data_IF_220245214640
#
_entry.id   IF_220245214640
#
_cell.length_a   1.000
_cell.length_b   1.000
_cell.length_c   1.000
_cell.angle_alpha   90.00
_cell.angle_beta   90.00
_cell.angle_gamma   90.00
#
_symmetry.space_group_name_H-M   'P 1'
#
loop_
_entity.id
_entity.type
_entity.pdbx_description
1 polymer ?
#
# COMPACT_ATOMS: atom_id res chain seq x y z
N UNK A 1 6.42 -0.68 25.54
CA UNK A 1 5.60 -0.52 25.02
C UNK A 1 5.31 0.75 24.38
N UNK A 2 6.07 1.35 23.44
CA UNK A 2 6.54 2.71 22.45
C UNK A 2 7.21 2.11 20.77
N UNK A 3 7.39 2.21 19.91
CA UNK A 3 7.12 2.27 18.49
C UNK A 3 6.83 1.47 17.45
N UNK A 4 5.22 1.78 17.84
CA UNK A 4 4.52 1.43 16.23
C UNK A 4 4.07 2.00 15.34
N UNK A 5 4.15 2.97 15.40
CA UNK A 5 3.74 4.63 14.35
C UNK A 5 5.01 5.03 13.60
N UNK A 6 6.37 4.66 14.10
CA UNK A 6 7.45 5.89 13.29
C UNK A 6 7.94 5.41 12.13
N UNK A 7 6.99 4.27 11.74
CA UNK A 7 8.09 3.93 9.95
C UNK A 7 6.96 3.21 9.38
N UNK A 8 6.23 4.81 9.04
CA UNK A 8 5.34 4.64 7.70
C UNK A 8 5.85 5.99 7.14
N UNK A 9 6.89 5.72 5.72
CA UNK A 9 6.98 6.44 5.05
C UNK A 9 6.11 8.07 4.39
N UNK A 10 5.06 7.46 3.91
CA UNK A 10 4.26 8.80 3.68
C UNK A 10 2.91 8.54 3.89
N UNK A 11 2.49 9.28 4.66
CA UNK A 11 0.86 9.61 4.91
C UNK A 11 -0.13 10.21 4.06
N UNK A 12 -0.97 9.96 3.62
CA UNK A 12 -1.70 11.08 2.97
C UNK A 12 -3.34 11.48 3.58
N UNK A 13 -2.74 12.49 4.10
CA UNK A 13 -4.13 13.05 4.78
C UNK A 13 -5.54 14.19 4.51
N UNK A 14 -6.71 14.03 5.07
CA UNK A 14 -7.67 14.77 4.43
C UNK A 14 -8.57 14.99 5.62
N UNK A 15 -8.87 16.39 5.79
CA UNK A 15 -9.60 17.05 6.93
C UNK A 15 -8.87 16.35 8.69
N UNK A 16 -7.46 15.86 8.49
CA UNK A 16 -6.76 15.32 9.71
C UNK A 16 -6.90 14.09 9.84
N UNK A 17 -7.47 13.22 9.05
CA UNK A 17 -7.69 11.79 8.82
C UNK A 17 -6.95 11.20 7.70
N UNK A 18 -6.32 9.90 8.56
CA UNK A 18 -5.12 8.87 7.13
C UNK A 18 -6.37 8.38 6.07
N UNK A 19 -6.09 8.80 4.64
CA UNK A 19 -7.01 8.29 4.12
C UNK A 19 -6.14 7.22 3.64
N UNK A 20 -4.99 7.39 3.21
CA UNK A 20 -3.93 6.53 2.30
C UNK A 20 -2.63 6.80 3.36
N UNK A 21 -1.83 5.53 2.89
CA UNK A 21 -0.22 5.43 3.70
C UNK A 21 0.72 4.35 2.50
N UNK A 22 1.51 4.98 2.86
CA UNK A 22 2.73 4.22 1.67
C UNK A 22 3.71 3.48 2.69
N UNK A 23 4.41 2.45 2.21
CA UNK A 23 5.68 2.24 2.48
C UNK A 23 6.51 1.47 1.95
N UNK A 24 7.75 2.35 1.82
CA UNK A 24 8.50 1.77 0.55
C UNK A 24 9.90 0.61 0.66
N UNK A 25 9.53 -0.08 0.31
CA UNK A 25 10.48 -1.64 0.51
C UNK A 25 11.42 -1.59 -0.07
N UNK A 26 12.59 -0.66 -0.89
CA UNK A 26 13.93 -0.57 -1.62
C UNK A 26 14.29 -2.45 -1.42
N UNK A 27 15.39 -2.20 -0.56
CA UNK A 27 16.09 -3.33 0.00
C UNK A 27 15.77 -4.16 1.08
N UNK A 28 14.71 -3.70 2.15
CA UNK A 28 14.21 -4.02 3.44
C UNK A 28 13.60 -4.95 3.27
N UNK A 29 13.12 -5.83 4.31
CA UNK A 29 12.36 -6.75 4.37
C UNK A 29 10.63 -6.50 3.90
N UNK A 30 10.12 -6.73 3.03
CA UNK A 30 8.52 -6.78 2.69
C UNK A 30 7.75 -6.95 3.45
N UNK A 31 8.26 -8.42 4.61
CA UNK A 31 7.06 -8.60 5.21
C UNK A 31 6.70 -7.67 6.28
N UNK A 32 8.23 -6.86 6.73
CA UNK A 32 8.12 -6.10 8.30
C UNK A 32 7.57 -4.31 7.48
N UNK A 33 7.55 -4.32 6.17
CA UNK A 33 6.91 -3.44 5.86
C UNK A 33 5.30 -3.39 5.92
N UNK A 34 4.89 -4.58 5.16
CA UNK A 34 3.20 -4.97 5.15
C UNK A 34 2.63 -4.89 6.65
N UNK A 35 3.46 -5.54 7.29
CA UNK A 35 3.58 -5.82 9.36
C UNK A 35 3.28 -4.24 9.50
N UNK A 36 4.11 -3.47 9.28
CA UNK A 36 3.93 -2.13 9.74
C UNK A 36 2.94 -1.02 9.49
N UNK A 37 2.13 -1.52 7.84
CA UNK A 37 1.23 -1.10 7.50
C UNK A 37 0.01 -1.70 8.06
N UNK A 38 -0.04 -2.76 8.55
CA UNK A 38 -0.99 -3.49 9.15
C UNK A 38 -1.28 -3.01 10.34
N UNK A 39 -0.01 -3.18 11.29
CA UNK A 39 -0.58 -2.53 12.84
C UNK A 39 -0.94 -1.16 12.76
N UNK A 40 -0.38 -0.22 11.82
CA UNK A 40 -0.79 0.84 11.43
C UNK A 40 -2.23 1.21 11.23
N UNK A 41 -2.64 0.37 10.70
CA UNK A 41 -4.54 0.70 9.88
C UNK A 41 -5.12 -0.14 11.63
N UNK A 42 -4.80 -1.31 12.16
CA UNK A 42 -5.27 -1.85 13.35
C UNK A 42 -5.60 -0.73 14.16
N UNK A 43 -4.57 0.53 14.38
CA UNK A 43 -4.35 1.17 15.82
C UNK A 43 -5.28 2.27 15.11
N UNK A 44 -5.67 3.04 14.09
CA UNK A 44 -6.75 4.17 13.91
C UNK A 44 -7.95 3.69 14.09
N UNK A 45 -8.96 4.69 14.33
CA UNK A 45 -10.48 5.13 14.11
C UNK A 45 -10.72 5.26 12.62
N UNK A 46 -11.16 3.88 11.80
CA UNK A 46 -11.48 4.39 10.78
C UNK A 46 -11.13 3.45 10.01
N UNK A 47 -11.88 3.22 9.15
CA UNK A 47 -12.20 1.40 8.72
C UNK A 47 -11.78 1.40 7.23
N UNK A 48 -11.36 2.53 6.32
CA UNK A 48 -10.98 2.40 4.70
C UNK A 48 -9.91 2.63 4.69
N UNK A 49 -8.72 2.71 5.21
CA UNK A 49 -7.61 3.04 4.62
C UNK A 49 -6.77 2.09 2.78
N UNK A 50 -6.60 3.08 2.07
CA UNK A 50 -5.40 2.42 0.74
C UNK A 50 -4.49 2.46 1.96
N UNK A 51 -3.86 1.22 1.44
CA UNK A 51 -2.58 0.98 2.25
C UNK A 51 -1.71 0.54 0.89
N UNK A 52 -0.21 1.03 0.78
CA UNK A 52 0.46 1.09 -0.53
C UNK A 52 2.10 0.27 -0.30
N UNK A 53 2.20 -0.82 -0.52
CA UNK A 53 3.48 -1.10 -0.38
C UNK A 53 3.97 -0.57 -1.81
N UNK A 54 5.16 0.23 -1.93
CA UNK A 54 6.03 0.57 -3.02
C UNK A 54 7.16 0.03 -3.26
N UNK A 55 7.33 -1.02 -4.36
CA UNK A 55 8.82 -1.33 -4.49
C UNK A 55 8.93 -2.03 -5.29
N UNK A 56 10.31 -1.78 -5.53
CA UNK A 56 11.26 -2.30 -7.50
C UNK A 56 10.49 -3.30 -7.79
N UNK A 57 10.33 -3.78 -9.11
CA UNK A 57 9.54 -4.31 -9.86
C UNK A 57 10.61 -5.72 -9.64
N UNK A 58 11.67 -5.94 -9.37
CA UNK A 58 12.66 -7.12 -9.42
C UNK A 58 11.80 -7.44 -8.30
N UNK A 59 11.17 -7.45 -7.16
CA UNK A 59 10.89 -7.96 -6.03
C UNK A 59 9.21 -7.88 -6.01
N UNK A 60 8.44 -7.66 -7.15
CA UNK A 60 7.37 -8.04 -7.28
C UNK A 60 6.96 -9.85 -6.90
N UNK A 61 7.72 -10.89 -7.27
CA UNK A 61 7.14 -11.88 -7.28
C UNK A 61 7.63 -12.36 -5.26
N UNK A 62 8.55 -11.44 -4.88
CA UNK A 62 8.17 -11.59 -3.13
C UNK A 62 7.37 -10.74 -2.20
N UNK A 63 6.62 -10.21 -2.75
CA UNK A 63 5.59 -9.15 -2.46
C UNK A 63 4.46 -10.45 -2.60
N UNK A 64 3.92 -10.50 -3.75
CA UNK A 64 2.87 -11.93 -3.78
C UNK A 64 3.02 -12.89 -2.97
N UNK A 65 4.37 -13.19 -2.88
CA UNK A 65 4.80 -14.25 -2.35
C UNK A 65 3.69 -13.97 -0.67
N UNK A 66 4.20 -12.82 -0.48
CA UNK A 66 3.92 -12.78 0.97
C UNK A 66 2.10 -11.95 0.61
N UNK A 67 1.79 -11.42 -0.16
CA UNK A 67 0.72 -11.12 -0.13
C UNK A 67 -0.72 -12.55 -0.02
N UNK A 68 0.64 -13.81 -0.55
CA UNK A 68 -0.01 -15.21 -0.51
C UNK A 68 -0.79 -15.83 0.43
N UNK A 69 0.14 -15.23 1.45
CA UNK A 69 -0.47 -15.87 3.27
C UNK A 69 -1.23 -15.77 3.84
N UNK A 70 -2.18 -16.61 4.15
CA UNK A 70 -3.48 -17.02 5.10
C UNK A 70 -3.84 -15.46 5.54
N UNK A 71 -2.79 -14.95 6.71
CA UNK A 71 -2.84 -13.78 7.09
C UNK A 71 -3.09 -12.77 6.75
N UNK A 72 -3.02 -12.72 5.30
CA UNK A 72 -2.94 -11.35 4.60
C UNK A 72 -3.97 -11.77 3.37
N UNK A 73 -4.25 -12.83 3.56
CA UNK A 73 -5.81 -12.84 2.44
C UNK A 73 -7.14 -12.75 3.50
N UNK A 74 -6.95 -12.72 4.60
CA UNK A 74 -8.67 -12.05 5.76
C UNK A 74 -8.79 -10.96 5.08
N UNK A 75 -9.80 -10.45 4.40
CA UNK A 75 -10.56 -9.54 3.31
C UNK A 75 -11.15 -8.06 4.31
N UNK A 76 -11.59 -8.77 5.28
CA UNK A 76 -12.58 -7.70 6.29
C UNK A 76 -11.57 -7.02 6.88
N UNK A 77 -10.40 -6.68 6.64
CA UNK A 77 -9.47 -5.67 7.61
C UNK A 77 -8.56 -5.00 6.87
N UNK A 78 -8.08 -5.35 5.66
CA UNK A 78 -6.99 -4.38 5.53
C UNK A 78 -6.89 -4.21 3.50
N UNK A 79 -7.44 -3.26 2.97
CA UNK A 79 -7.34 -2.95 1.53
C UNK A 79 -5.42 -2.53 0.79
N UNK A 80 -4.98 -3.38 0.94
CA UNK A 80 -3.50 -3.75 1.11
C UNK A 80 -3.34 -4.32 -0.90
N UNK A 81 -2.39 -2.75 -1.27
CA UNK A 81 -2.19 -3.17 -2.72
C UNK A 81 -0.98 -2.97 -2.84
N UNK A 82 -0.21 -3.05 -3.51
CA UNK A 82 1.43 -2.51 -4.09
C UNK A 82 1.34 -1.80 -5.65
N UNK A 83 2.45 -0.88 -5.40
CA UNK A 83 2.69 -0.50 -6.50
C UNK A 83 4.14 -0.75 -6.84
N UNK A 84 4.87 -0.84 -8.42
CA UNK A 84 6.32 -0.61 -8.57
C UNK A 84 6.44 0.57 -8.80
N UNK A 85 8.12 0.80 -8.34
CA UNK A 85 8.91 2.21 -9.12
C UNK A 85 8.86 2.41 -10.42
N UNK A 86 8.67 1.27 -10.95
CA UNK A 86 8.95 1.44 -12.60
C UNK A 86 7.46 1.83 -13.10
N UNK A 87 6.42 1.43 -13.21
CA UNK A 87 4.93 1.59 -12.95
C UNK A 87 5.04 3.27 -12.80
N UNK A 88 5.55 3.77 -11.50
CA UNK A 88 5.54 5.23 -11.06
C UNK A 88 6.07 6.09 -11.89
N UNK A 89 7.48 5.93 -12.33
CA UNK A 89 8.20 6.40 -13.33
C UNK A 89 7.93 6.68 -14.68
N UNK A 90 7.41 5.58 -15.16
CA UNK A 90 6.07 5.12 -16.52
C UNK A 90 5.14 6.70 -16.45
N UNK A 91 4.78 6.43 -15.68
CA UNK A 91 3.57 7.38 -15.82
C UNK A 91 3.78 8.54 -15.03
N UNK A 92 4.95 9.10 -14.34
CA UNK A 92 5.10 10.40 -13.74
C UNK A 92 4.77 11.28 -14.21
N UNK A 93 5.00 11.86 -15.22
CA UNK A 93 4.11 12.89 -15.75
C UNK A 93 2.93 13.05 -16.34
N UNK A 94 2.24 11.69 -15.93
CA UNK A 94 0.82 11.93 -15.90
C UNK A 94 0.10 11.98 -14.61
N UNK A 95 0.30 11.11 -13.98
CA UNK A 95 0.03 11.54 -12.29
C UNK A 95 0.29 13.00 -12.19
N UNK A 96 1.26 13.90 -12.00
CA UNK A 96 1.60 15.01 -11.99
C UNK A 96 0.49 15.64 -12.80
N UNK A 97 0.32 15.52 -14.11
CA UNK A 97 -0.57 16.41 -14.81
C UNK A 97 -2.40 15.89 -14.33
N UNK A 98 -2.43 14.81 -14.11
CA UNK A 98 -3.71 14.22 -14.20
C UNK A 98 -3.98 13.65 -12.84
N UNK A 99 -3.67 13.83 -12.01
CA UNK A 99 -3.84 13.06 -10.98
C UNK A 99 -4.17 14.14 -9.81
N UNK A 100 -5.59 13.92 -9.20
CA UNK A 100 -6.00 14.99 -8.59
C UNK A 100 -5.95 14.98 -7.22
N UNK A 101 -5.69 13.35 -6.80
CA UNK A 101 -5.91 13.02 -4.84
C UNK A 101 -5.16 11.54 -5.49
N UNK A 102 -4.69 10.77 -4.26
CA UNK A 102 -4.38 9.23 -3.82
C UNK A 102 -4.93 8.25 -5.01
N UNK A 103 -6.48 8.38 -5.46
CA UNK A 103 -7.39 7.40 -5.87
C UNK A 103 -6.82 7.41 -6.92
N UNK A 104 -5.95 8.45 -7.83
CA UNK A 104 -5.37 7.77 -9.07
C UNK A 104 -4.26 6.53 -9.29
N UNK A 105 -3.77 6.19 -8.11
CA UNK A 105 -2.87 5.48 -7.92
C UNK A 105 -3.74 3.97 -7.77
N UNK A 106 -4.61 3.79 -7.79
CA UNK A 106 -5.83 3.07 -7.94
C UNK A 106 -5.49 1.97 -9.41
N UNK A 107 -5.56 2.96 -10.29
CA UNK A 107 -5.32 2.20 -11.91
C UNK A 107 -3.43 1.53 -11.78
N UNK A 108 -2.76 2.14 -11.01
CA UNK A 108 -1.02 1.90 -11.15
C UNK A 108 -1.36 0.69 -10.33
N UNK A 109 -2.09 0.52 -9.29
CA UNK A 109 -2.04 -0.74 -8.01
C UNK A 109 -2.37 -1.97 -8.10
N UNK A 110 -1.79 -2.54 -8.14
CA UNK A 110 -1.72 -4.33 -7.94
C UNK A 110 -2.51 -4.87 -6.63
N UNK A 111 -3.71 -5.89 -6.60
CA UNK A 111 -4.34 -5.75 -5.67
C UNK A 111 -4.15 -7.58 -5.82
N UNK A 112 -3.80 -8.18 -4.75
CA UNK A 112 -4.54 -9.62 -4.68
C UNK A 112 -5.76 -9.96 -4.58
N UNK A 113 -6.47 -10.32 -5.03
CA UNK A 113 -7.72 -11.35 -5.13
C UNK A 113 -8.72 -9.86 -5.53
N UNK A 114 -8.98 -9.49 -6.64
CA UNK A 114 -10.31 -9.60 -7.72
C UNK A 114 -10.60 -11.11 -8.40
N UNK A 115 -11.51 -11.71 -7.93
CA UNK A 115 -12.59 -12.10 -9.10
C UNK A 115 -12.97 -10.94 -10.34
N UNK A 116 -13.09 -10.74 -11.46
CA UNK A 116 -13.67 -9.79 -11.98
C UNK A 116 -15.08 -9.68 -11.85
N UNK A 117 -15.53 -8.53 -11.38
CA UNK A 117 -17.15 -8.24 -11.36
C UNK A 117 -17.82 -8.90 -12.60
N UNK A 118 -18.12 -9.63 -12.73
CA UNK A 118 -19.12 -9.83 -13.91
C UNK A 118 -20.60 -9.00 -13.54
#
# INVERSE_FOLDING_TARGET
MQDTVELIDVLWLQESRIVCAFEVEKSTSIYSGILRLADMAMSLPGSEERLYLVVPKPREREVLAQLSRPMFQSREKLSLAYVTFEDLDRHFESLCRLGTDYQVLDRLACRCGGTPKT
#
